data_IF_143363959312
#
_entry.id   IF_143363959312
#
_cell.length_a   1.000
_cell.length_b   1.000
_cell.length_c   1.000
_cell.angle_alpha   90.00
_cell.angle_beta   90.00
_cell.angle_gamma   90.00
#
_symmetry.space_group_name_H-M   'P 1'
#
loop_
_entity.id
_entity.type
_entity.pdbx_description
1 polymer ?
#
# COMPACT_ATOMS: atom_id res chain seq x y z
N UNK A 1 12.66 -24.81 -25.39
CA UNK A 1 13.63 -24.39 -24.66
C UNK A 1 13.50 -22.65 -24.25
N UNK A 2 13.43 -22.54 -22.55
CA UNK A 2 13.57 -21.47 -22.08
C UNK A 2 12.87 -19.95 -22.75
N UNK A 3 12.61 -19.27 -22.02
CA UNK A 3 12.96 -19.24 -20.49
C UNK A 3 11.99 -17.79 -20.30
N UNK A 4 11.29 -17.97 -19.16
CA UNK A 4 11.09 -16.56 -18.01
C UNK A 4 9.62 -15.29 -18.43
N UNK A 5 9.31 -15.18 -17.65
CA UNK A 5 8.92 -14.02 -16.59
C UNK A 5 7.44 -13.82 -16.20
N UNK A 6 7.22 -15.22 -14.68
CA UNK A 6 6.08 -14.69 -14.16
C UNK A 6 6.59 -13.34 -12.64
N UNK A 7 6.29 -12.59 -12.61
CA UNK A 7 6.36 -11.55 -11.42
C UNK A 7 5.51 -12.18 -10.59
N UNK A 8 6.23 -13.01 -9.52
CA UNK A 8 4.98 -13.31 -8.20
C UNK A 8 5.39 -12.28 -7.43
N UNK A 9 4.81 -11.74 -6.90
CA UNK A 9 4.17 -10.74 -6.09
C UNK A 9 4.09 -11.26 -4.83
N UNK A 10 5.11 -11.31 -4.07
CA UNK A 10 5.18 -11.18 -2.88
C UNK A 10 4.28 -10.67 -1.63
N UNK A 11 3.49 -10.76 -1.47
CA UNK A 11 2.66 -10.84 -0.10
C UNK A 11 2.76 -10.99 0.76
N UNK A 12 3.90 -9.93 2.11
CA UNK A 12 4.50 -10.31 3.15
C UNK A 12 2.36 -11.02 4.31
N UNK A 13 2.59 -12.32 4.53
CA UNK A 13 1.65 -12.77 5.45
C UNK A 13 2.03 -12.88 6.87
N UNK A 14 3.12 -11.71 7.09
CA UNK A 14 4.03 -11.95 8.51
C UNK A 14 2.52 -11.17 10.15
N UNK A 15 1.30 -10.50 9.09
CA UNK A 15 0.56 -9.82 10.22
C UNK A 15 -0.79 -10.58 10.01
N UNK A 16 -1.34 -11.12 9.75
CA UNK A 16 -2.72 -11.84 10.34
C UNK A 16 -2.36 -12.68 11.09
N UNK A 17 -1.20 -13.20 11.36
CA UNK A 17 -1.23 -14.59 12.29
C UNK A 17 -1.08 -14.07 13.82
N UNK A 18 -0.95 -12.86 14.13
CA UNK A 18 -0.41 -12.49 15.53
C UNK A 18 -1.83 -11.94 16.26
N UNK A 19 -2.89 -11.59 15.57
CA UNK A 19 -4.02 -10.87 16.14
C UNK A 19 -4.72 -12.47 16.09
N UNK A 20 -5.18 -13.88 15.49
CA UNK A 20 -5.27 -14.52 15.97
C UNK A 20 -4.71 -15.58 17.49
N UNK A 21 -3.46 -15.08 17.27
CA UNK A 21 -2.59 -15.97 18.27
C UNK A 21 -2.96 -15.07 19.68
N UNK A 22 -3.09 -14.03 19.51
CA UNK A 22 -3.07 -13.08 21.17
C UNK A 22 -5.02 -13.39 21.01
N UNK A 23 -6.29 -13.54 19.74
CA UNK A 23 -7.27 -13.86 20.89
C UNK A 23 -7.25 -15.13 21.20
N UNK A 24 -6.48 -16.39 20.59
CA UNK A 24 -6.70 -17.64 21.23
C UNK A 24 -5.72 -17.66 22.66
N UNK A 25 -4.83 -16.88 22.71
CA UNK A 25 -3.90 -16.71 23.96
C UNK A 25 -5.06 -15.56 25.28
N UNK A 26 -6.06 -15.34 24.81
CA UNK A 26 -6.96 -14.34 25.79
C UNK A 26 -7.81 -15.49 25.81
N UNK A 27 -8.35 -15.81 25.45
CA UNK A 27 -9.26 -17.62 25.13
C UNK A 27 -8.84 -18.72 26.41
N UNK A 28 -7.25 -18.69 25.98
CA UNK A 28 -6.96 -20.21 27.11
C UNK A 28 -6.65 -19.33 28.36
N UNK A 29 -6.48 -18.14 28.68
CA UNK A 29 -5.71 -17.22 29.90
C UNK A 29 -7.59 -17.09 30.60
N UNK A 30 -8.54 -16.93 29.71
CA UNK A 30 -9.95 -17.31 30.73
C UNK A 30 -10.33 -18.40 30.72
N UNK A 31 -9.95 -20.03 30.02
CA UNK A 31 -10.10 -21.07 30.74
C UNK A 31 -9.11 -21.60 31.86
N UNK A 32 -7.94 -20.59 31.99
CA UNK A 32 -6.82 -21.10 32.94
C UNK A 32 -7.70 -20.39 34.32
N UNK A 33 -7.80 -19.06 34.12
CA UNK A 33 -8.61 -18.30 35.27
C UNK A 33 -10.15 -19.12 35.68
N UNK A 34 -10.61 -19.55 34.68
CA UNK A 34 -12.14 -20.16 34.96
C UNK A 34 -11.95 -21.54 35.80
N UNK A 35 -11.15 -22.62 35.11
CA UNK A 35 -10.22 -23.82 35.65
C UNK A 35 -9.25 -23.63 37.02
N UNK A 36 -8.65 -22.29 37.38
CA UNK A 36 -7.94 -22.07 38.76
C UNK A 36 -8.69 -21.03 39.43
N UNK A 37 -10.09 -21.11 39.42
CA UNK A 37 -11.21 -20.23 40.32
C UNK A 37 -11.30 -21.33 41.43
N UNK A 38 -10.52 -20.83 42.74
CA UNK A 38 -10.17 -21.16 43.78
C UNK A 38 -10.84 -20.96 44.76
N UNK A 39 -11.88 -19.87 44.34
CA UNK A 39 -12.57 -19.37 45.27
C UNK A 39 -14.31 -20.30 44.88
N UNK A 40 -14.57 -20.91 44.05
CA UNK A 40 -15.60 -22.05 44.37
C UNK A 40 -15.05 -23.79 44.75
N UNK A 41 -14.01 -23.77 45.10
CA UNK A 41 -13.35 -24.80 45.57
C UNK A 41 -13.39 -24.17 47.41
N UNK A 42 -12.81 -22.88 47.41
CA UNK A 42 -13.10 -22.69 49.04
C UNK A 42 -14.28 -22.30 49.30
N UNK A 43 -15.54 -21.55 48.82
CA UNK A 43 -16.67 -21.54 48.92
C UNK A 43 -17.68 -23.21 49.09
N UNK A 44 -17.45 -24.22 48.39
CA UNK A 44 -17.76 -25.34 48.46
C UNK A 44 -17.19 -26.62 49.95
N UNK A 45 -15.76 -25.75 50.20
CA UNK A 45 -15.71 -26.24 51.17
C UNK A 45 -15.75 -25.83 52.30
N UNK A 46 -16.23 -24.39 52.38
CA UNK A 46 -16.50 -23.31 53.74
C UNK A 46 -18.08 -24.17 53.53
N UNK A 47 -19.11 -24.50 52.28
CA UNK A 47 -20.40 -25.00 52.74
C UNK A 47 -20.25 -26.36 53.23
N UNK A 48 -19.67 -26.82 53.01
CA UNK A 48 -19.20 -28.64 53.39
C UNK A 48 -18.53 -28.38 54.75
N UNK A 49 -18.10 -27.15 55.43
CA UNK A 49 -17.39 -27.39 57.00
C UNK A 49 -18.81 -27.08 57.68
N UNK A 50 -19.33 -26.14 57.22
CA UNK A 50 -21.01 -25.46 57.56
C UNK A 50 -21.87 -26.35 58.03
N UNK A 51 -22.11 -27.05 56.74
CA UNK A 51 -22.87 -28.30 56.99
C UNK A 51 -23.20 -29.38 57.88
N UNK A 52 -21.69 -29.70 58.05
CA UNK A 52 -20.69 -31.16 58.57
C UNK A 52 -20.48 -30.52 60.05
N UNK A 53 -20.78 -29.25 60.34
CA UNK A 53 -20.77 -28.97 61.60
C UNK A 53 -21.78 -28.82 62.10
N UNK A 54 -22.75 -28.54 61.64
CA UNK A 54 -24.11 -28.27 62.18
C UNK A 54 -24.54 -30.08 62.15
N UNK A 55 -24.64 -30.41 61.57
CA UNK A 55 -24.68 -32.44 61.70
C UNK A 55 -23.86 -32.95 62.64
N UNK A 56 -22.68 -32.49 62.99
CA UNK A 56 -21.46 -33.33 64.03
C UNK A 56 -21.92 -33.05 65.38
N UNK A 57 -22.46 -31.51 65.76
CA UNK A 57 -23.39 -31.21 66.97
C UNK A 57 -24.66 -32.19 67.27
N UNK A 58 -24.99 -32.31 66.11
CA UNK A 58 -26.28 -33.12 66.05
C UNK A 58 -26.52 -34.63 66.76
N UNK A 59 -25.94 -35.19 66.85
CA UNK A 59 -25.07 -36.69 66.94
C UNK A 59 -25.14 -37.02 68.39
N UNK A 60 -25.65 -35.68 69.64
CA UNK A 60 -25.77 -36.39 71.01
C UNK A 60 -27.37 -35.98 71.26
N UNK A 61 -28.23 -35.71 70.75
CA UNK A 61 -29.44 -34.63 70.64
C UNK A 61 -30.67 -35.56 69.95
N UNK A 62 -30.41 -37.15 69.44
CA UNK A 62 -31.49 -37.82 69.40
C UNK A 62 -32.84 -37.83 69.92
N UNK A 63 -33.39 -37.15 69.43
CA UNK A 63 -35.31 -37.51 69.61
C UNK A 63 -35.70 -36.37 69.31
N UNK A 64 -36.96 -35.91 68.48
CA UNK A 64 -38.32 -35.19 68.34
C UNK A 64 -38.68 -34.61 67.56
N UNK A 65 -37.87 -34.35 65.99
CA UNK A 65 -38.97 -33.62 65.12
C UNK A 65 -38.83 -33.90 63.32
N UNK A 66 -39.79 -34.25 63.14
CA UNK A 66 -40.20 -34.61 61.50
C UNK A 66 -39.36 -33.30 61.06
N UNK A 67 -39.92 -32.19 61.51
CA UNK A 67 -39.01 -30.77 60.93
C UNK A 67 -37.91 -31.12 60.70
N UNK A 68 -36.90 -31.69 61.02
CA UNK A 68 -35.04 -31.89 61.06
C UNK A 68 -34.89 -32.80 60.02
N UNK A 69 -36.13 -33.93 59.87
CA UNK A 69 -36.15 -34.83 58.73
C UNK A 69 -36.45 -34.31 57.63
N UNK A 70 -37.32 -33.20 57.53
CA UNK A 70 -37.71 -32.54 56.10
C UNK A 70 -36.74 -31.51 55.82
N UNK A 71 -35.56 -30.32 56.57
CA UNK A 71 -34.57 -29.82 56.44
C UNK A 71 -33.72 -30.53 55.86
N UNK A 72 -33.24 -31.92 56.64
CA UNK A 72 -32.39 -32.86 55.93
C UNK A 72 -32.66 -32.96 54.58
N UNK A 73 -34.05 -33.48 54.24
CA UNK A 73 -34.20 -34.28 52.86
C UNK A 73 -34.06 -32.98 51.51
N UNK A 74 -34.17 -31.97 52.11
CA UNK A 74 -34.08 -30.52 51.27
C UNK A 74 -32.82 -29.84 50.92
N UNK A 75 -32.06 -29.97 52.66
CA UNK A 75 -30.21 -29.70 52.10
C UNK A 75 -29.93 -30.82 51.25
N UNK A 76 -30.30 -32.47 51.27
CA UNK A 76 -29.45 -32.96 50.81
C UNK A 76 -29.86 -33.35 49.45
N UNK A 77 -31.15 -32.69 48.78
CA UNK A 77 -31.89 -32.29 47.20
C UNK A 77 -30.44 -31.36 47.03
N UNK A 78 -31.01 -30.05 47.60
CA UNK A 78 -29.58 -29.26 47.22
C UNK A 78 -28.47 -29.30 47.50
N UNK A 79 -27.73 -30.06 48.03
CA UNK A 79 -26.79 -30.48 47.94
C UNK A 79 -26.35 -31.35 46.67
N UNK A 80 -27.39 -31.92 45.99
CA UNK A 80 -27.35 -32.86 45.12
C UNK A 80 -27.32 -32.41 43.74
N UNK A 81 -28.47 -31.21 43.33
CA UNK A 81 -28.83 -30.12 42.68
C UNK A 81 -27.55 -29.37 42.50
N UNK A 82 -26.72 -28.93 43.04
CA UNK A 82 -25.56 -28.00 43.12
C UNK A 82 -24.53 -28.83 42.57
N UNK A 83 -24.28 -30.52 43.02
CA UNK A 83 -23.10 -31.31 42.72
C UNK A 83 -23.46 -31.73 41.39
N UNK A 84 -24.85 -31.66 40.75
CA UNK A 84 -24.94 -32.31 39.28
C UNK A 84 -24.86 -31.09 38.63
N UNK A 85 -24.80 -29.72 38.88
CA UNK A 85 -24.75 -28.49 38.41
C UNK A 85 -23.40 -27.84 38.16
N UNK A 86 -22.15 -28.54 39.46
CA UNK A 86 -20.79 -28.55 39.34
C UNK A 86 -20.41 -29.65 38.76
N UNK A 87 -20.82 -30.55 38.18
CA UNK A 87 -20.36 -32.35 36.85
C UNK A 87 -20.76 -31.40 35.58
N UNK A 88 -21.95 -30.56 35.60
CA UNK A 88 -22.03 -30.08 33.93
C UNK A 88 -21.09 -29.20 33.70
N UNK A 89 -20.64 -28.12 34.79
CA UNK A 89 -19.51 -27.00 35.01
C UNK A 89 -18.25 -27.68 34.54
N UNK A 90 -17.77 -28.71 34.86
CA UNK A 90 -16.94 -30.23 34.82
C UNK A 90 -16.46 -30.09 32.99
N UNK A 91 -17.69 -30.86 33.04
CA UNK A 91 -17.69 -30.99 31.43
C UNK A 91 -17.49 -30.48 30.69
N UNK A 92 -18.29 -28.87 30.90
CA UNK A 92 -17.69 -27.40 29.93
C UNK A 92 -16.64 -27.20 29.89
N UNK A 93 -15.83 -27.15 31.29
CA UNK A 93 -14.15 -27.16 31.51
C UNK A 93 -13.60 -28.08 30.64
N UNK A 94 -13.94 -29.27 31.14
CA UNK A 94 -12.77 -30.38 29.99
C UNK A 94 -13.43 -30.01 28.30
N UNK A 95 -14.28 -29.63 28.24
CA UNK A 95 -14.64 -29.35 26.65
C UNK A 95 -13.84 -28.30 25.75
N UNK A 96 -14.10 -27.05 26.73
CA UNK A 96 -12.83 -25.97 26.71
C UNK A 96 -11.59 -26.41 26.54
N UNK A 97 -11.24 -27.10 27.42
CA UNK A 97 -9.44 -27.51 27.88
C UNK A 97 -8.81 -28.84 26.22
N UNK A 98 -9.97 -29.19 26.01
CA UNK A 98 -9.60 -30.22 24.52
C UNK A 98 -9.86 -29.12 23.65
N UNK A 99 -10.69 -28.68 23.23
CA UNK A 99 -10.53 -27.61 22.37
C UNK A 99 -9.49 -26.73 21.84
N UNK A 100 -8.97 -26.03 22.90
CA UNK A 100 -7.82 -25.57 23.58
C UNK A 100 -6.77 -26.40 23.24
N UNK A 101 -6.40 -27.40 23.24
CA UNK A 101 -5.30 -28.49 22.91
C UNK A 101 -5.81 -28.81 22.00
N UNK A 102 -6.35 -28.57 21.05
CA UNK A 102 -6.32 -29.03 19.77
C UNK A 102 -5.84 -27.86 18.61
N UNK A 103 -6.00 -26.98 19.45
CA UNK A 103 -5.53 -25.50 18.64
C UNK A 103 -4.12 -25.23 19.03
N UNK A 104 -3.78 -25.85 20.01
CA UNK A 104 -1.89 -25.75 20.29
C UNK A 104 -1.31 -26.94 19.42
N UNK A 105 -1.77 -27.96 19.37
CA UNK A 105 -1.28 -28.92 18.70
C UNK A 105 -1.21 -28.48 17.22
N UNK A 106 -2.08 -27.52 16.85
CA UNK A 106 -1.86 -27.31 15.14
C UNK A 106 -0.80 -26.78 14.85
N UNK A 107 -1.31 -25.54 15.67
CA UNK A 107 -0.37 -24.29 15.61
C UNK A 107 1.79 -24.41 15.72
N UNK A 108 2.05 -25.74 15.62
CA UNK A 108 3.33 -25.96 15.40
C UNK A 108 4.19 -25.42 16.48
N UNK A 109 5.70 -25.76 16.08
CA UNK A 109 6.13 -25.39 17.59
C UNK A 109 7.03 -23.93 18.27
N UNK A 110 6.55 -23.33 18.76
CA UNK A 110 7.14 -22.11 19.38
C UNK A 110 7.26 -22.04 20.63
N UNK A 111 8.23 -20.70 21.40
CA UNK A 111 8.29 -20.79 22.48
C UNK A 111 7.35 -20.46 23.63
N UNK A 112 6.36 -19.41 22.67
CA UNK A 112 5.26 -18.94 23.56
C UNK A 112 3.81 -20.23 23.86
N UNK A 113 4.25 -21.23 22.93
CA UNK A 113 3.23 -22.41 22.61
C UNK A 113 3.79 -23.22 23.55
N UNK A 114 5.34 -23.77 24.08
CA UNK A 114 5.64 -24.27 24.85
C UNK A 114 4.80 -23.84 26.36
N UNK A 115 5.19 -22.58 26.43
CA UNK A 115 4.33 -22.20 27.84
C UNK A 115 3.02 -21.35 28.09
N UNK A 116 1.79 -22.26 27.00
CA UNK A 116 1.11 -22.33 27.02
C UNK A 116 0.54 -23.92 27.32
N UNK A 117 1.10 -24.67 26.27
CA UNK A 117 0.75 -26.28 26.43
C UNK A 117 1.19 -26.23 28.11
N UNK A 118 2.61 -25.87 29.30
CA UNK A 118 2.93 -26.15 30.31
C UNK A 118 1.23 -25.50 31.14
N UNK A 119 0.85 -24.32 30.95
CA UNK A 119 -0.50 -23.96 31.46
C UNK A 119 -1.54 -24.77 31.39
N UNK A 120 -2.01 -24.83 29.88
CA UNK A 120 -3.11 -25.60 30.07
C UNK A 120 -2.64 -27.12 30.81
N UNK A 121 -1.56 -27.79 30.74
CA UNK A 121 -1.25 -28.99 31.20
C UNK A 121 -1.74 -28.84 33.13
N UNK A 122 -0.88 -27.61 33.09
CA UNK A 122 -1.43 -27.64 34.96
C UNK A 122 -3.04 -27.24 35.15
N UNK A 123 -3.17 -26.90 34.01
CA UNK A 123 -4.90 -26.29 34.31
C UNK A 123 -5.76 -27.98 34.55
N UNK A 124 -4.97 -28.59 33.09
CA UNK A 124 -6.55 -30.15 33.35
C UNK A 124 -5.34 -30.68 34.25
N UNK A 125 -4.16 -30.79 35.01
CA UNK A 125 -4.18 -31.27 36.78
C UNK A 125 -5.23 -30.68 37.63
N UNK A 126 -5.66 -29.78 37.77
CA UNK A 126 -6.46 -28.95 38.58
C UNK A 126 -7.59 -28.85 38.58
N UNK A 127 -7.88 -29.14 37.02
CA UNK A 127 -9.32 -30.13 36.76
C UNK A 127 -9.59 -31.44 37.17
N UNK A 128 -8.74 -32.14 36.90
CA UNK A 128 -8.67 -33.51 37.88
C UNK A 128 -8.98 -33.57 38.97
N UNK A 129 -7.84 -32.70 40.24
CA UNK A 129 -8.13 -32.49 41.61
C UNK A 129 -9.42 -31.84 42.05
N UNK A 130 -10.23 -30.81 41.04
CA UNK A 130 -11.42 -30.47 41.35
C UNK A 130 -12.36 -31.78 41.30
N UNK A 131 -12.47 -32.80 40.28
CA UNK A 131 -13.44 -33.83 39.99
C UNK A 131 -13.16 -34.59 40.98
N UNK A 132 -11.85 -35.11 41.42
CA UNK A 132 -11.92 -35.55 42.65
C UNK A 132 -12.86 -35.35 43.78
N UNK A 133 -12.38 -33.98 43.96
CA UNK A 133 -12.84 -33.44 45.31
C UNK A 133 -14.69 -33.62 45.58
N UNK A 134 -15.33 -33.16 44.16
CA UNK A 134 -16.80 -33.29 43.86
C UNK A 134 -16.84 -35.17 43.69
N UNK A 135 -15.99 -35.65 43.69
CA UNK A 135 -16.14 -37.07 43.85
C UNK A 135 -16.44 -37.30 45.07
N UNK A 136 -15.54 -36.66 45.89
CA UNK A 136 -15.83 -37.54 47.52
C UNK A 136 -16.97 -36.82 48.12
N UNK A 137 -17.19 -35.27 47.19
CA UNK A 137 -18.43 -34.63 47.88
C UNK A 137 -19.86 -35.41 48.07
N UNK A 138 -19.40 -36.55 46.70
CA UNK A 138 -20.87 -37.42 46.45
C UNK A 138 -20.59 -38.02 47.12
N UNK A 139 -19.45 -39.22 47.17
CA UNK A 139 -19.83 -40.06 47.89
C UNK A 139 -20.09 -40.06 49.73
N UNK A 140 -19.20 -38.86 50.28
CA UNK A 140 -20.08 -38.20 51.52
C UNK A 140 -21.23 -38.05 51.75
N UNK A 141 -22.01 -37.69 50.48
CA UNK A 141 -23.45 -37.23 50.32
C UNK A 141 -24.27 -38.56 50.18
N UNK A 142 -23.94 -39.49 49.64
CA UNK A 142 -24.51 -41.01 49.35
C UNK A 142 -24.74 -41.81 50.57
N UNK A 143 -23.07 -41.25 51.46
CA UNK A 143 -22.97 -42.01 52.92
C UNK A 143 -23.66 -41.63 53.52
N UNK A 144 -23.74 -40.23 53.62
CA UNK A 144 -25.07 -39.98 54.45
C UNK A 144 -26.31 -39.73 54.41
N UNK A 145 -26.79 -39.66 53.44
CA UNK A 145 -28.38 -40.20 52.85
C UNK A 145 -28.64 -42.06 53.32
N UNK A 146 -27.72 -42.84 53.28
CA UNK A 146 -27.80 -43.86 53.17
C UNK A 146 -27.83 -43.89 54.88
N UNK A 147 -27.27 -43.55 55.51
CA UNK A 147 -27.30 -43.53 57.36
C UNK A 147 -28.27 -42.84 57.75
N UNK A 148 -29.35 -41.94 56.80
CA UNK A 148 -30.58 -41.30 57.22
C UNK A 148 -32.03 -42.19 57.00
N UNK A 149 -31.74 -42.76 55.37
CA UNK A 149 -32.29 -44.16 55.49
C UNK A 149 -32.47 -44.75 56.32
N UNK A 150 -31.75 -45.58 56.95
CA UNK A 150 -31.58 -46.04 58.30
C UNK A 150 -32.29 -45.68 59.11
N UNK A 151 -32.48 -44.56 59.44
CA UNK A 151 -33.41 -43.95 60.66
C UNK A 151 -35.36 -43.92 59.81
N UNK A 152 -35.22 -43.70 58.61
CA UNK A 152 -36.64 -44.08 58.08
C UNK A 152 -36.67 -45.28 57.81
N UNK A 153 -36.46 -46.25 57.42
CA UNK A 153 -36.35 -48.27 57.54
C UNK A 153 -37.00 -48.50 59.18
N UNK A 154 -37.45 -47.44 59.69
CA UNK A 154 -38.16 -48.14 61.15
C UNK A 154 -39.80 -47.99 60.69
N UNK A 155 -40.50 -47.58 59.85
CA UNK A 155 -41.35 -47.81 59.67
C UNK A 155 -42.04 -48.43 59.01
N UNK A 156 -41.56 -49.28 58.07
CA UNK A 156 -42.21 -50.51 57.40
C UNK A 156 -41.89 -51.69 58.16
N UNK A 157 -42.29 -51.64 59.72
CA UNK A 157 -42.75 -53.28 60.15
C UNK A 157 -44.30 -54.13 59.02
N UNK A 158 -43.40 -54.81 58.20
CA UNK A 158 -44.47 -55.37 57.73
C UNK A 158 -45.59 -55.81 58.54
N UNK A 159 -46.66 -56.09 58.33
CA UNK A 159 -47.87 -56.52 59.12
C UNK A 159 -48.32 -57.73 58.28
N UNK A 160 -47.00 -59.26 58.96
CA UNK A 160 -47.69 -60.21 58.80
C UNK A 160 -46.46 -61.43 59.22
N UNK A 161 -46.06 -61.11 60.49
CA UNK A 161 -46.33 -62.27 61.85
C UNK A 161 -46.50 -61.93 62.55
N UNK A 162 -47.62 -62.45 63.70
CA UNK A 162 -48.10 -62.48 64.84
C UNK A 162 -47.28 -62.53 65.73
N UNK A 163 -47.22 -61.92 67.21
CA UNK A 163 -47.42 -62.39 68.48
C UNK A 163 -48.33 -61.32 69.45
N UNK A 164 -49.58 -61.42 69.79
CA UNK A 164 -49.91 -60.91 71.08
C UNK A 164 -49.01 -60.10 72.14
N UNK A 165 -49.52 -59.23 72.48
CA UNK A 165 -49.99 -59.07 73.95
C UNK A 165 -50.52 -57.67 73.92
N UNK A 166 -51.84 -58.05 74.20
CA UNK A 166 -53.13 -57.27 75.00
C UNK A 166 -54.06 -55.76 75.00
N UNK A 167 -54.94 -55.73 74.43
CA UNK A 167 -56.10 -54.65 74.68
C UNK A 167 -55.63 -54.97 76.76
N UNK A 168 -55.49 -53.47 77.18
CA UNK A 168 -56.61 -52.95 78.33
C UNK A 168 -57.11 -51.91 78.21
N UNK A 169 -58.43 -51.49 78.19
CA UNK A 169 -59.13 -50.57 77.86
C UNK A 169 -59.64 -50.69 80.07
N UNK A 170 -58.99 -50.02 80.42
CA UNK A 170 -59.32 -49.87 82.04
C UNK A 170 -58.40 -49.00 82.40
N UNK A 171 -59.09 -47.47 82.43
CA UNK A 171 -58.31 -46.35 83.01
C UNK A 171 -59.80 -45.82 83.66
N UNK A 172 -60.14 -46.47 83.99
CA UNK A 172 -61.52 -45.48 84.73
C UNK A 172 -62.08 -46.43 85.99
N UNK A 173 -61.05 -47.16 86.90
CA UNK A 173 -61.35 -47.69 88.14
C UNK A 173 -60.38 -47.97 89.67
N UNK A 174 -59.75 -46.37 89.52
CA UNK A 174 -58.84 -46.47 90.99
C UNK A 174 -58.86 -44.92 91.63
N UNK A 175 -60.32 -44.80 91.40
CA UNK A 175 -60.47 -43.96 93.36
C UNK A 175 -60.22 -44.97 94.69
N UNK A 176 -59.03 -45.63 94.52
CA UNK A 176 -58.73 -46.15 95.91
C UNK A 176 -58.63 -44.86 96.25
N UNK A 177 -59.26 -44.63 97.49
CA UNK A 177 -59.06 -43.85 99.07
C UNK A 177 -57.65 -44.70 99.39
N UNK A 178 -56.64 -43.58 99.27
CA UNK A 178 -55.43 -44.25 99.72
C UNK A 178 -55.77 -44.68 101.32
N UNK A 179 -55.92 -45.63 101.95
CA UNK A 179 -56.27 -46.12 103.29
C UNK A 179 -55.18 -46.09 103.52
N UNK A 180 -54.45 -45.02 104.31
CA UNK A 180 -53.20 -44.93 104.87
C UNK A 180 -53.24 -45.78 106.32
N UNK A 181 -52.79 -46.58 106.56
CA UNK A 181 -53.48 -47.51 107.86
C UNK A 181 -51.98 -47.50 108.92
N UNK A 182 -50.98 -47.25 108.31
CA UNK A 182 -49.97 -47.01 109.44
C UNK A 182 -49.25 -45.61 109.35
N UNK A 183 -48.82 -45.13 110.69
CA UNK A 183 -48.48 -43.74 110.51
C UNK A 183 -46.93 -43.75 109.68
N UNK A 184 -46.47 -44.66 109.48
CA UNK A 184 -45.19 -45.07 108.89
C UNK A 184 -45.07 -44.54 107.20
N UNK A 185 -46.12 -45.07 107.08
CA UNK A 185 -46.74 -44.95 105.39
C UNK A 185 -47.19 -43.52 105.16
N UNK A 186 -47.85 -43.07 106.22
CA UNK A 186 -48.10 -41.53 106.27
C UNK A 186 -47.02 -40.61 105.70
N UNK A 187 -45.90 -41.22 106.59
CA UNK A 187 -45.00 -40.16 107.00
C UNK A 187 -44.03 -40.47 105.33
N UNK A 188 -43.50 -41.26 105.05
CA UNK A 188 -43.42 -41.51 103.68
C UNK A 188 -43.80 -40.84 102.41
N UNK A 189 -45.40 -41.41 102.48
CA UNK A 189 -46.11 -40.44 101.67
C UNK A 189 -45.69 -39.20 101.16
N UNK A 190 -46.08 -38.56 102.77
CA UNK A 190 -45.69 -36.70 103.02
C UNK A 190 -44.00 -36.68 102.56
N UNK A 191 -43.44 -37.51 103.01
CA UNK A 191 -41.82 -37.45 102.54
C UNK A 191 -41.70 -37.82 100.75
N UNK A 192 -42.34 -37.87 100.03
CA UNK A 192 -42.18 -38.28 99.02
C UNK A 192 -43.13 -36.90 98.36
N UNK A 193 -44.08 -36.81 98.75
CA UNK A 193 -44.79 -35.47 98.16
C UNK A 193 -43.73 -34.55 98.39
N UNK A 194 -43.11 -33.89 99.50
CA UNK A 194 -42.18 -32.84 99.84
C UNK A 194 -41.20 -32.70 98.84
N UNK A 195 -40.35 -34.27 98.75
CA UNK A 195 -39.62 -34.48 97.07
C UNK A 195 -40.21 -33.91 95.96
N UNK A 196 -41.36 -34.36 95.63
CA UNK A 196 -41.99 -33.68 94.17
C UNK A 196 -42.47 -32.57 94.52
N UNK A 197 -43.10 -32.06 95.03
CA UNK A 197 -43.15 -30.40 95.27
C UNK A 197 -41.78 -29.39 95.37
N UNK A 198 -41.00 -29.60 96.01
CA UNK A 198 -39.44 -29.04 95.69
C UNK A 198 -38.85 -29.13 94.43
N UNK A 199 -39.03 -30.45 93.75
CA UNK A 199 -38.91 -30.86 92.04
C UNK A 199 -39.77 -29.45 91.37
N UNK A 200 -40.99 -29.86 91.55
CA UNK A 200 -41.93 -29.15 91.21
C UNK A 200 -41.93 -27.48 91.09
N UNK A 201 -41.24 -27.15 92.18
CA UNK A 201 -40.87 -25.61 92.30
C UNK A 201 -39.48 -25.45 91.72
N UNK A 202 -38.23 -26.32 91.96
CA UNK A 202 -37.07 -26.14 90.99
C UNK A 202 -37.87 -25.62 89.18
N UNK A 203 -38.53 -26.97 88.81
CA UNK A 203 -38.63 -26.54 87.38
C UNK A 203 -39.38 -25.47 86.95
N UNK A 204 -40.82 -25.18 87.81
CA UNK A 204 -41.29 -23.74 87.95
C UNK A 204 -40.17 -22.63 87.70
N UNK A 205 -39.43 -22.30 88.71
CA UNK A 205 -38.16 -21.38 88.76
C UNK A 205 -37.36 -21.79 87.01
N UNK A 206 -36.99 -22.94 86.86
CA UNK A 206 -36.46 -22.85 85.29
C UNK A 206 -37.42 -22.32 84.22
N UNK A 207 -38.50 -22.86 84.45
CA UNK A 207 -39.42 -22.51 83.43
C UNK A 207 -39.53 -21.02 83.12
N UNK A 208 -39.79 -20.23 84.46
CA UNK A 208 -39.40 -18.56 84.93
C UNK A 208 -38.05 -17.97 84.00
N UNK A 209 -37.41 -18.23 84.37
CA UNK A 209 -35.88 -18.39 83.54
C UNK A 209 -35.47 -18.46 82.13
N UNK A 210 -36.72 -19.77 81.80
CA UNK A 210 -36.34 -19.94 80.20
C UNK A 210 -37.08 -19.13 79.67
N UNK A 211 -38.78 -18.38 80.42
CA UNK A 211 -39.47 -17.63 79.60
C UNK A 211 -38.64 -16.35 79.42
N UNK A 212 -37.97 -15.95 80.89
CA UNK A 212 -37.42 -14.45 80.56
C UNK A 212 -36.33 -14.24 79.24
N UNK A 213 -35.59 -16.09 79.12
CA UNK A 213 -34.60 -16.21 78.26
C UNK A 213 -35.23 -15.59 76.60
N UNK A 214 -36.29 -16.53 76.30
CA UNK A 214 -37.17 -16.29 75.59
C UNK A 214 -37.56 -14.85 75.13
N UNK A 215 -37.94 -13.80 75.97
CA UNK A 215 -38.16 -12.83 76.10
C UNK A 215 -37.20 -11.83 75.32
N UNK A 216 -36.05 -12.58 76.16
CA UNK A 216 -34.68 -11.21 75.76
C UNK A 216 -34.16 -11.84 74.26
N UNK A 217 -34.62 -13.04 73.98
CA UNK A 217 -33.98 -13.19 72.38
C UNK A 217 -35.12 -12.59 71.42
N UNK A 218 -36.20 -12.58 72.16
CA UNK A 218 -37.15 -11.65 71.01
C UNK A 218 -37.00 -10.48 70.73
N UNK A 219 -36.36 -9.84 71.79
CA UNK A 219 -35.94 -8.43 71.87
C UNK A 219 -34.62 -8.07 71.08
N UNK A 220 -34.05 -9.54 71.00
CA UNK A 220 -32.67 -9.07 70.17
C UNK A 220 -32.92 -9.49 68.71
N UNK A 221 -33.42 -10.31 68.51
CA UNK A 221 -33.92 -10.57 67.33
C UNK A 221 -34.98 -9.03 66.60
N UNK A 222 -35.96 -8.62 66.96
CA UNK A 222 -36.62 -7.72 66.39
C UNK A 222 -35.67 -6.65 66.64
N UNK A 223 -34.66 -6.00 67.29
CA UNK A 223 -33.72 -5.41 67.04
C UNK A 223 -32.90 -5.92 65.90
N UNK A 224 -32.20 -7.04 65.47
CA UNK A 224 -31.44 -7.17 64.56
C UNK A 224 -32.40 -7.32 63.08
N UNK A 225 -33.65 -7.55 63.06
CA UNK A 225 -34.55 -7.25 62.23
C UNK A 225 -34.78 -6.11 61.51
N UNK A 226 -34.32 -5.10 62.59
CA UNK A 226 -34.74 -3.76 62.50
C UNK A 226 -33.49 -3.46 61.67
N UNK A 227 -32.24 -3.62 62.25
CA UNK A 227 -31.30 -3.47 61.54
C UNK A 227 -30.70 -3.90 60.28
N UNK A 228 -31.22 -5.09 60.06
CA UNK A 228 -31.53 -5.75 58.81
C UNK A 228 -32.25 -5.20 57.85
N UNK A 229 -33.19 -4.39 57.90
CA UNK A 229 -33.67 -3.47 57.27
C UNK A 229 -33.59 -2.29 56.95
N UNK A 230 -32.48 -1.38 57.77
CA UNK A 230 -32.19 -0.56 57.76
C UNK A 230 -30.99 -1.07 56.73
N UNK A 231 -30.02 -2.26 57.09
CA UNK A 231 -29.11 -2.47 55.70
C UNK A 231 -29.23 -2.35 54.83
N UNK A 232 -30.35 -3.37 54.53
CA UNK A 232 -31.13 -3.75 52.77
C UNK A 232 -31.33 -1.97 52.17
N UNK A 233 -32.45 -1.04 52.97
CA UNK A 233 -32.82 0.06 52.46
C UNK A 233 -31.43 0.32 51.82
N UNK A 234 -29.97 0.46 52.69
CA UNK A 234 -29.06 1.15 51.73
C UNK A 234 -28.44 0.24 51.23
N UNK A 235 -28.14 -1.04 50.78
CA UNK A 235 -27.73 -1.42 50.02
C UNK A 235 -28.98 -1.60 48.29
N UNK A 236 -30.39 -1.59 48.97
CA UNK A 236 -30.81 -1.22 47.62
C UNK A 236 -30.80 0.04 46.80
N UNK A 237 -30.26 1.04 47.79
CA UNK A 237 -30.04 2.34 46.73
C UNK A 237 -28.80 2.58 45.92
N UNK A 238 -27.32 1.75 46.80
CA UNK A 238 -26.40 1.38 46.44
C UNK A 238 -26.30 0.62 44.86
N UNK A 239 -26.95 -0.78 45.04
CA UNK A 239 -27.69 -1.07 43.67
C UNK A 239 -28.12 -0.33 42.86
N UNK A 240 -28.99 0.58 43.32
CA UNK A 240 -29.98 1.53 41.81
C UNK A 240 -28.79 2.49 41.37
N UNK A 241 -27.64 3.00 41.91
CA UNK A 241 -26.81 3.62 41.76
C UNK A 241 -26.07 2.57 40.80
N UNK A 242 -25.21 2.04 41.18
CA UNK A 242 -24.72 0.78 40.61
C UNK A 242 -25.36 0.42 38.88
N UNK A 243 -26.52 -0.36 38.93
CA UNK A 243 -27.55 -0.28 37.97
C UNK A 243 -27.26 1.25 36.86
N UNK A 244 -27.85 2.27 37.31
CA UNK A 244 -27.50 3.42 36.89
C UNK A 244 -26.05 3.54 35.96
N UNK A 245 -25.45 3.38 36.90
CA UNK A 245 -24.09 3.61 36.51
C UNK A 245 -23.55 2.60 35.15
N UNK A 246 -23.82 1.32 35.22
CA UNK A 246 -23.63 0.32 34.18
C UNK A 246 -24.30 1.19 33.29
N UNK A 247 -25.58 1.12 33.07
CA UNK A 247 -26.45 1.83 32.33
C UNK A 247 -26.04 2.82 31.36
N UNK A 248 -25.56 3.71 32.04
CA UNK A 248 -25.14 4.85 31.26
C UNK A 248 -23.39 4.18 30.93
N UNK A 249 -22.58 3.38 31.26
CA UNK A 249 -21.23 2.88 30.78
C UNK A 249 -21.68 2.30 29.55
N UNK A 250 -22.51 1.16 29.61
CA UNK A 250 -23.19 0.52 27.99
C UNK A 250 -23.89 1.83 27.13
N UNK A 251 -24.58 2.50 27.11
CA UNK A 251 -24.91 4.05 26.55
C UNK A 251 -23.78 4.86 25.94
N UNK A 252 -22.51 4.69 26.51
CA UNK A 252 -21.52 5.16 26.21
C UNK A 252 -20.39 4.49 25.36
N UNK A 253 -20.32 3.35 26.12
CA UNK A 253 -19.64 2.30 25.06
C UNK A 253 -20.02 2.44 23.59
N UNK A 254 -21.82 1.74 23.61
CA UNK A 254 -22.37 2.26 21.96
C UNK A 254 -22.45 3.57 21.54
N UNK A 255 -22.10 4.46 22.51
CA UNK A 255 -22.05 6.14 21.43
C UNK A 255 -20.19 6.11 21.07
N UNK A 256 -19.47 5.44 21.83
CA UNK A 256 -17.63 5.22 21.37
C UNK A 256 -17.48 4.23 20.37
N UNK A 257 -18.34 3.35 20.17
CA UNK A 257 -18.30 2.22 19.14
C UNK A 257 -18.50 2.65 17.72
N UNK A 258 -19.59 3.74 18.12
CA UNK A 258 -20.58 4.57 16.39
C UNK A 258 -19.31 5.65 16.23
N UNK A 259 -18.89 6.33 16.85
CA UNK A 259 -17.92 7.24 16.86
C UNK A 259 -16.28 6.81 16.24
N UNK A 260 -16.05 5.62 16.30
CA UNK A 260 -15.16 4.67 16.33
C UNK A 260 -14.99 4.51 14.46
N UNK A 261 -16.49 3.71 14.22
CA UNK A 261 -16.94 3.12 13.13
C UNK A 261 -17.07 4.55 12.14
N UNK A 262 -17.75 5.62 12.75
CA UNK A 262 -17.51 6.84 11.89
C UNK A 262 -16.14 7.43 11.58
N UNK A 263 -15.09 7.11 12.35
CA UNK A 263 -13.69 7.56 12.05
C UNK A 263 -12.90 6.83 11.11
N UNK A 264 -13.01 5.60 11.19
CA UNK A 264 -12.58 4.69 10.22
C UNK A 264 -13.45 4.58 8.96
N UNK A 265 -14.16 5.13 8.70
CA UNK A 265 -14.92 5.66 7.18
C UNK A 265 -14.43 7.03 7.16
N UNK A 266 -14.05 7.74 8.00
CA UNK A 266 -13.22 9.33 7.46
C UNK A 266 -12.04 9.16 7.20
N UNK A 267 -11.18 8.19 7.56
CA UNK A 267 -10.03 7.14 7.51
C UNK A 267 -10.38 7.32 5.78
N UNK A 268 -10.61 6.42 5.72
CA UNK A 268 -10.74 5.36 4.17
C UNK A 268 -11.59 7.00 3.20
N UNK A 269 -12.01 7.39 3.46
CA UNK A 269 -12.30 9.03 2.78
C UNK A 269 -11.31 9.76 2.68
N UNK A 270 -10.61 10.03 3.15
CA UNK A 270 -9.35 10.67 3.67
C UNK A 270 -8.20 9.88 2.74
N UNK A 271 -8.08 8.67 3.06
CA UNK A 271 -6.84 8.26 1.87
C UNK A 271 -7.36 8.03 0.65
N UNK A 272 -8.94 7.84 0.12
CA UNK A 272 -9.51 8.17 -1.51
C UNK A 272 -9.23 9.51 -1.57
N UNK A 273 -9.61 10.73 -0.52
CA UNK A 273 -8.76 11.62 -0.98
C UNK A 273 -7.48 11.88 -1.32
N UNK A 274 -6.79 11.62 -0.39
CA UNK A 274 -5.58 11.69 -0.63
C UNK A 274 -4.76 11.13 -2.16
N UNK A 275 -5.13 9.97 -2.57
CA UNK A 275 -5.36 8.90 -3.72
C UNK A 275 -5.86 10.01 -4.93
N UNK A 276 -6.93 10.48 -4.90
CA UNK A 276 -7.26 11.35 -5.89
C UNK A 276 -6.85 12.54 -6.60
N UNK A 277 -6.48 13.48 -4.90
CA UNK A 277 -4.68 14.15 -4.99
C UNK A 277 -4.14 13.99 -6.21
N UNK A 278 -3.08 12.63 -5.14
CA UNK A 278 -1.76 12.44 -5.90
C UNK A 278 -1.83 12.24 -7.50
N UNK A 279 -3.40 11.73 -8.13
CA UNK A 279 -3.62 11.39 -9.44
C UNK A 279 -3.89 12.54 -10.45
N UNK A 280 -4.59 13.65 -9.75
CA UNK A 280 -4.46 14.81 -10.59
C UNK A 280 -3.23 15.92 -9.98
N UNK A 281 -2.34 15.39 -9.39
CA UNK A 281 -1.07 16.26 -9.27
C UNK A 281 -0.33 15.88 -10.07
N UNK A 282 -0.16 14.29 -10.45
CA UNK A 282 0.33 14.00 -11.72
C UNK A 282 0.14 14.24 -13.09
N UNK A 283 -1.44 14.39 -13.36
CA UNK A 283 -1.86 15.13 -14.66
C UNK A 283 -1.56 16.16 -14.69
N UNK A 284 -1.24 16.82 -13.82
CA UNK A 284 -1.20 18.25 -13.88
C UNK A 284 0.14 18.84 -14.34
N UNK A 285 1.47 18.05 -14.08
CA UNK A 285 2.45 17.56 -13.74
C UNK A 285 2.89 17.58 -14.98
N UNK A 286 2.54 16.48 -15.89
CA UNK A 286 2.16 15.44 -17.19
C UNK A 286 1.12 17.29 -17.91
N UNK A 287 1.22 17.55 -18.11
CA UNK A 287 0.12 18.99 -18.57
C UNK A 287 1.38 19.91 -18.90
N UNK A 288 1.91 20.41 -17.44
CA UNK A 288 2.90 21.16 -17.03
C UNK A 288 4.05 21.29 -18.40
N UNK A 289 4.93 19.68 -18.47
CA UNK A 289 5.58 19.44 -18.71
C UNK A 289 5.38 19.42 -20.27
N UNK A 290 3.78 19.12 -20.55
CA UNK A 290 3.31 19.32 -22.29
C UNK A 290 3.53 20.85 -23.11
N UNK A 291 2.94 21.77 -21.45
CA UNK A 291 3.13 23.16 -21.89
C UNK A 291 4.32 23.80 -22.13
N UNK A 292 5.44 23.34 -20.65
CA UNK A 292 6.85 23.61 -21.19
C UNK A 292 7.54 22.90 -22.64
N UNK A 293 7.31 22.20 -23.34
CA UNK A 293 7.38 21.41 -24.50
C UNK A 293 6.78 22.59 -25.47
N UNK A 294 5.64 22.57 -25.70
CA UNK A 294 4.82 23.50 -26.79
C UNK A 294 5.33 25.18 -26.38
N UNK A 295 5.59 25.96 -25.80
CA UNK A 295 6.43 27.00 -24.91
C UNK A 295 7.52 26.99 -25.92
N UNK A 296 8.84 25.96 -26.01
CA UNK A 296 9.48 25.68 -26.24
C UNK A 296 9.79 25.74 -28.24
N UNK A 297 9.15 25.18 -28.22
CA UNK A 297 8.31 25.00 -29.69
C UNK A 297 8.14 26.43 -30.68
N UNK A 298 7.11 27.00 -29.30
CA UNK A 298 6.41 28.08 -29.78
C UNK A 298 7.33 29.11 -30.02
N UNK A 299 8.51 29.26 -29.11
CA UNK A 299 9.82 30.33 -29.20
C UNK A 299 10.61 30.05 -30.45
N UNK A 300 10.44 28.82 -30.35
CA UNK A 300 11.67 28.84 -32.09
C UNK A 300 11.07 29.24 -33.31
N UNK A 301 9.50 28.76 -33.34
CA UNK A 301 8.53 29.47 -34.10
C UNK A 301 8.66 31.22 -34.48
N UNK A 302 8.75 31.66 -33.38
CA UNK A 302 8.94 33.16 -33.01
C UNK A 302 10.52 33.31 -33.59
N UNK A 303 11.66 32.79 -33.54
CA UNK A 303 12.67 33.61 -33.93
C UNK A 303 12.53 32.89 -35.20
N UNK A 304 12.05 32.07 -35.89
CA UNK A 304 11.82 31.51 -37.26
C UNK A 304 11.06 32.59 -37.72
N UNK A 305 9.53 33.25 -37.58
CA UNK A 305 9.27 34.69 -38.04
C UNK A 305 9.57 35.46 -37.56
N UNK A 306 10.44 35.92 -36.68
CA UNK A 306 11.31 37.16 -36.46
C UNK A 306 12.57 37.21 -37.81
N UNK A 307 12.89 35.93 -38.14
CA UNK A 307 13.94 35.50 -39.09
C UNK A 307 13.22 36.29 -40.70
N UNK A 308 12.39 35.69 -40.95
CA UNK A 308 11.20 35.93 -42.35
C UNK A 308 10.83 37.06 -41.95
N UNK A 309 10.14 37.74 -41.31
CA UNK A 309 10.27 39.05 -41.35
C UNK A 309 11.29 40.05 -41.60
N UNK A 310 12.71 39.55 -40.87
CA UNK A 310 13.84 40.41 -41.79
C UNK A 310 14.41 40.25 -43.05
N UNK A 311 13.85 38.97 -43.90
CA UNK A 311 14.27 38.43 -45.14
C UNK A 311 12.81 39.30 -45.85
N UNK A 312 11.98 39.39 -45.67
CA UNK A 312 10.38 40.68 -45.91
C UNK A 312 11.22 41.71 -46.06
N UNK A 313 11.76 42.28 -45.27
CA UNK A 313 12.19 43.82 -45.19
C UNK A 313 13.40 43.57 -45.98
N UNK A 314 14.36 42.89 -46.14
CA UNK A 314 15.25 42.86 -47.53
C UNK A 314 15.16 42.52 -48.84
N UNK A 315 13.98 41.76 -48.66
CA UNK A 315 13.20 41.54 -49.84
C UNK A 315 12.30 42.97 -51.08
N UNK A 316 11.53 43.49 -49.55
CA UNK A 316 11.19 45.23 -49.49
C UNK A 316 12.14 46.00 -49.96
N UNK A 317 13.37 46.41 -49.49
CA UNK A 317 14.50 46.74 -49.57
C UNK A 317 15.23 46.68 -50.84
N UNK A 318 15.08 45.09 -51.92
CA UNK A 318 15.74 44.82 -52.79
C UNK A 318 14.56 45.52 -53.97
N UNK A 319 13.42 45.33 -53.65
CA UNK A 319 12.38 45.66 -54.75
C UNK A 319 12.11 47.06 -54.75
N UNK A 320 12.29 47.70 -53.97
CA UNK A 320 12.59 49.33 -53.78
C UNK A 320 14.15 50.02 -55.00
N UNK A 321 15.17 49.06 -54.62
CA UNK A 321 16.25 49.44 -55.34
C UNK A 321 16.04 49.13 -56.79
N UNK A 322 15.24 47.57 -57.01
CA UNK A 322 14.84 47.36 -58.11
C UNK A 322 13.99 48.66 -59.16
N UNK A 323 13.04 48.73 -58.28
CA UNK A 323 11.93 49.82 -59.10
C UNK A 323 12.81 50.90 -59.32
N UNK A 324 13.50 51.64 -58.61
CA UNK A 324 14.23 52.36 -58.66
C UNK A 324 15.62 51.99 -59.96
N UNK A 325 15.79 51.63 -59.93
CA UNK A 325 16.68 50.94 -61.33
C UNK A 325 16.19 51.21 -62.13
N UNK A 326 14.96 50.11 -62.54
CA UNK A 326 13.95 50.22 -63.59
C UNK A 326 13.87 51.48 -64.15
N UNK A 327 13.00 52.56 -62.87
CA UNK A 327 12.98 53.84 -63.47
C UNK A 327 14.06 54.04 -63.70
N UNK A 328 15.34 54.19 -63.52
CA UNK A 328 16.53 54.93 -63.84
C UNK A 328 16.97 54.00 -65.66
N UNK A 329 16.59 53.27 -65.59
CA UNK A 329 16.47 52.48 -67.02
C UNK A 329 15.47 52.92 -68.00
N UNK A 330 14.24 53.40 -67.46
CA UNK A 330 13.32 54.38 -68.40
C UNK A 330 13.50 55.48 -68.93
N UNK A 331 14.08 56.62 -67.64
CA UNK A 331 14.53 57.34 -67.36
C UNK A 331 15.81 57.30 -68.59
N UNK A 332 16.82 56.47 -68.79
CA UNK A 332 17.91 56.29 -70.12
C UNK A 332 17.15 55.82 -71.02
N UNK A 333 16.51 55.06 -71.38
CA UNK A 333 15.53 54.84 -72.79
C UNK A 333 14.95 56.09 -72.82
N UNK A 334 14.25 56.52 -72.19
CA UNK A 334 13.58 58.35 -72.45
C UNK A 334 14.35 58.97 -72.88
N UNK A 335 15.95 59.22 -72.88
CA UNK A 335 17.00 59.89 -73.09
C UNK A 335 17.51 59.50 -74.49
N UNK A 336 17.67 58.33 -74.63
CA UNK A 336 17.83 57.41 -75.92
C UNK A 336 16.98 57.97 -76.96
N UNK A 337 15.58 57.70 -76.47
CA UNK A 337 14.71 58.22 -77.58
C UNK A 337 14.92 59.27 -77.90
N UNK A 338 15.02 60.56 -77.16
CA UNK A 338 15.23 61.73 -77.05
C UNK A 338 16.79 62.02 -78.30
N UNK A 339 17.87 61.36 -77.92
CA UNK A 339 19.20 61.81 -78.60
C UNK A 339 18.85 60.99 -80.28
N UNK A 340 17.93 59.77 -80.26
CA UNK A 340 17.54 58.98 -81.68
C UNK A 340 16.70 60.56 -81.93
N UNK A 341 16.10 60.84 -82.03
CA UNK A 341 15.17 61.51 -82.45
C UNK A 341 15.71 62.85 -82.87
N UNK A 342 17.10 63.31 -82.40
CA UNK A 342 17.74 64.66 -82.38
C UNK A 342 19.25 63.87 -83.77
N UNK A 343 19.46 62.77 -83.55
CA UNK A 343 20.33 62.40 -84.45
C UNK A 343 19.47 61.80 -85.69
N UNK A 344 17.85 61.47 -85.70
CA UNK A 344 17.25 61.44 -87.22
C UNK A 344 16.59 62.92 -87.57
N UNK A 345 16.93 63.74 -87.15
CA UNK A 345 16.57 65.94 -87.23
C UNK A 345 17.90 65.86 -87.49
N UNK A 346 19.03 65.65 -86.95
CA UNK A 346 20.36 65.91 -87.19
C UNK A 346 20.57 64.68 -89.47
N UNK A 347 20.32 63.86 -89.21
CA UNK A 347 20.33 62.92 -90.83
C UNK A 347 19.45 63.52 -91.19
N UNK A 348 18.06 64.28 -91.30
CA UNK A 348 17.34 64.72 -91.99
C UNK A 348 17.74 65.95 -92.59
N UNK A 349 18.70 67.23 -91.71
CA UNK A 349 18.99 68.09 -92.24
C UNK A 349 20.59 68.12 -92.46
N UNK A 350 21.20 67.00 -92.99
CA UNK A 350 22.11 66.74 -93.67
C UNK A 350 21.21 66.26 -94.78
N UNK A 351 20.68 65.25 -95.10
CA UNK A 351 19.93 65.04 -96.02
C UNK A 351 19.29 66.20 -97.60
N UNK A 352 18.71 67.32 -96.65
CA UNK A 352 18.48 68.30 -97.23
C UNK A 352 19.65 69.26 -97.71
N UNK A 353 20.64 69.25 -96.57
CA UNK A 353 21.96 70.13 -97.35
C UNK A 353 22.00 69.40 -98.43
N UNK A 354 22.53 67.70 -98.22
CA UNK A 354 22.66 67.40 -99.57
C UNK A 354 22.11 67.53 -101.37
N UNK A 355 20.56 67.45 -100.60
CA UNK A 355 19.39 68.31 -101.42
C UNK A 355 19.92 69.47 -102.09
N UNK A 356 20.02 70.82 -101.68
CA UNK A 356 20.57 71.69 -101.75
C UNK A 356 21.92 71.87 -102.94
N UNK A 357 22.90 70.99 -102.22
CA UNK A 357 24.12 70.42 -102.83
C UNK A 357 23.60 70.17 -104.54
N UNK A 358 23.03 69.28 -104.54
CA UNK A 358 22.14 68.84 -105.67
C UNK A 358 21.90 70.24 -106.47
N UNK A 359 21.23 70.68 -105.95
CA UNK A 359 20.13 71.93 -106.62
C UNK A 359 21.45 72.93 -107.33
N UNK A 360 22.47 73.40 -107.02
CA UNK A 360 23.19 74.42 -107.44
C UNK A 360 24.31 73.69 -108.87
N UNK A 361 24.22 72.76 -109.20
CA UNK A 361 24.56 71.65 -110.17
C UNK A 361 24.31 72.00 -111.37
N UNK A 362 22.80 72.59 -111.45
CA UNK A 362 22.00 72.11 -112.98
C UNK A 362 22.16 74.06 -113.79
N UNK A 363 22.93 74.85 -113.61
CA UNK A 363 22.87 75.50 -114.76
C UNK A 363 24.40 77.02 -114.37
N UNK A 364 25.25 75.73 -115.07
CA UNK A 364 26.42 76.54 -116.42
C UNK A 364 27.14 75.69 -117.32
N UNK A 365 26.76 75.53 -118.60
CA UNK A 365 27.53 74.54 -119.44
C UNK A 365 28.68 75.10 -120.26
N UNK A 366 29.40 74.42 -120.70
CA UNK A 366 31.09 74.50 -121.76
C UNK A 366 32.14 74.45 -121.01
N UNK A 367 32.89 73.53 -120.83
CA UNK A 367 33.94 73.35 -121.86
C UNK A 367 34.95 72.00 -121.96
N UNK A 368 34.95 71.59 -123.39
CA UNK A 368 35.76 70.47 -123.30
C UNK A 368 37.39 70.61 -123.13
N UNK A 369 38.02 69.48 -122.52
CA UNK A 369 39.38 69.30 -122.27
C UNK A 369 39.43 67.59 -121.70
N UNK A 370 39.00 66.59 -122.74
CA UNK A 370 39.38 64.85 -122.47
C UNK A 370 39.46 64.40 -123.74
N UNK A 371 40.41 64.89 -124.33
CA UNK A 371 40.66 63.99 -125.58
C UNK A 371 42.22 63.96 -125.89
N UNK A 372 42.85 64.12 -124.57
CA UNK A 372 44.67 64.06 -124.57
C UNK A 372 44.76 62.92 -123.47
N UNK A 373 43.90 62.59 -122.81
CA UNK A 373 44.16 61.81 -120.99
C UNK A 373 44.44 60.42 -122.24
N UNK A 374 43.68 60.04 -122.81
CA UNK A 374 43.33 58.49 -123.05
C UNK A 374 44.54 57.98 -124.67
N UNK A 375 45.79 58.69 -124.59
CA UNK A 375 46.42 58.24 -125.28
C UNK A 375 47.75 58.15 -124.13
N UNK A 376 47.45 58.82 -123.24
CA UNK A 376 48.53 58.66 -122.33
C UNK A 376 48.30 57.39 -121.35
N UNK A 377 47.36 57.19 -121.04
CA UNK A 377 46.33 56.35 -120.34
C UNK A 377 47.03 54.87 -120.97
N UNK A 378 46.72 54.78 -122.34
CA UNK A 378 47.20 53.69 -123.30
C UNK A 378 48.58 53.37 -123.30
N UNK A 379 49.53 54.16 -122.83
CA UNK A 379 50.76 54.00 -122.96
C UNK A 379 51.67 53.91 -121.71
N UNK A 380 50.89 54.19 -120.39
CA UNK A 380 51.00 53.49 -119.27
C UNK A 380 50.35 52.34 -118.79
N UNK A 381 49.63 51.83 -119.59
CA UNK A 381 48.46 50.33 -119.82
C UNK A 381 49.75 49.71 -120.78
N UNK A 382 50.35 49.80 -121.53
CA UNK A 382 51.35 48.90 -122.28
C UNK A 382 52.85 48.72 -121.81
N UNK A 383 53.13 49.84 -120.80
CA UNK A 383 54.73 49.83 -120.01
C UNK A 383 53.83 49.24 -119.13
N UNK A 384 52.90 48.96 -117.84
CA UNK A 384 52.84 48.39 -116.94
C UNK A 384 52.58 46.93 -117.44
N UNK A 385 52.12 46.21 -118.54
CA UNK A 385 51.87 44.98 -118.60
C UNK A 385 53.33 44.74 -119.28
N UNK A 386 54.39 45.39 -119.74
CA UNK A 386 55.73 45.25 -120.34
C UNK A 386 56.38 45.36 -118.85
N UNK A 387 56.34 45.74 -117.63
CA UNK A 387 56.84 45.84 -116.42
C UNK A 387 56.63 44.69 -115.72
N UNK A 388 54.97 44.06 -115.69
CA UNK A 388 54.44 42.62 -115.29
C UNK A 388 55.05 41.90 -115.79
N UNK A 389 55.62 42.15 -117.19
CA UNK A 389 56.08 40.52 -117.76
C UNK A 389 57.64 40.43 -117.49
N UNK A 390 58.11 41.90 -117.06
CA UNK A 390 59.39 41.39 -116.30
C UNK A 390 59.53 41.50 -115.12
N UNK A 391 58.24 41.92 -114.58
CA UNK A 391 58.55 41.22 -112.82
C UNK A 391 57.76 40.12 -113.09
N UNK A 392 57.48 39.06 -113.51
CA UNK A 392 57.11 37.34 -113.39
C UNK A 392 58.67 36.63 -114.32
N UNK A 393 58.74 37.17 -115.15
CA UNK A 393 60.57 36.91 -115.57
C UNK A 393 61.59 37.18 -114.58
N UNK A 394 61.51 38.05 -113.90
CA UNK A 394 63.04 38.39 -112.65
C UNK A 394 62.34 37.17 -111.52
N UNK A 395 61.11 37.12 -111.39
CA UNK A 395 60.04 36.18 -109.78
C UNK A 395 60.91 34.90 -110.39
N UNK A 396 60.50 34.00 -111.32
CA UNK A 396 60.99 33.13 -111.58
C UNK A 396 62.57 32.91 -111.82
N UNK A 397 63.42 34.16 -112.07
CA UNK A 397 65.08 33.80 -112.28
C UNK A 397 65.38 33.92 -110.60
N UNK A 398 64.95 34.61 -109.57
CA UNK A 398 64.45 34.72 -108.52
C UNK A 398 64.41 33.55 -107.95
N UNK A 399 63.43 32.54 -108.36
CA UNK A 399 63.31 31.39 -107.54
C UNK A 399 64.02 30.45 -108.10
N UNK A 400 64.39 30.42 -109.29
CA UNK A 400 65.70 29.67 -109.57
C UNK A 400 67.06 29.79 -108.80
N UNK A 401 67.52 31.08 -108.37
CA UNK A 401 68.84 31.22 -108.24
C UNK A 401 68.41 30.62 -106.41
N UNK A 402 67.06 30.85 -105.90
CA UNK A 402 66.79 30.57 -104.44
C UNK A 402 66.99 29.24 -104.85
N UNK A 403 66.59 28.00 -105.68
CA UNK A 403 66.66 26.83 -105.81
C UNK A 403 68.21 26.25 -105.94
N UNK A 404 69.23 27.08 -106.68
CA UNK A 404 70.54 26.66 -106.81
C UNK A 404 71.27 26.85 -105.66
N UNK A 405 70.74 28.46 -104.70
CA UNK A 405 71.07 28.68 -103.47
C UNK A 405 70.96 27.28 -102.46
N UNK A 406 69.85 27.07 -102.32
CA UNK A 406 69.76 25.82 -101.36
C UNK A 406 70.32 24.24 -101.71
N UNK A 407 70.84 23.95 -103.08
CA UNK A 407 71.67 23.24 -103.86
C UNK A 407 72.99 23.36 -103.43
N UNK A 408 73.34 24.42 -103.68
CA UNK A 408 75.29 24.93 -103.42
C UNK A 408 75.49 24.88 -101.95
N UNK A 409 73.99 24.92 -100.92
CA UNK A 409 74.52 24.96 -99.33
C UNK A 409 74.28 23.34 -99.02
N UNK A 410 73.42 22.54 -99.29
CA UNK A 410 73.75 21.04 -99.41
C UNK A 410 74.96 20.45 -99.97
N UNK A 411 75.37 21.23 -101.15
CA UNK A 411 76.94 20.39 -101.76
C UNK A 411 78.02 21.34 -100.52
N UNK A 412 77.70 22.56 -100.01
CA UNK A 412 79.04 23.03 -99.34
C UNK A 412 78.99 22.37 -97.96
N UNK A 413 77.54 22.10 -97.44
CA UNK A 413 77.75 20.72 -95.95
C UNK A 413 77.87 20.03 -96.43
N UNK A 414 78.44 18.61 -97.46
CA UNK A 414 78.99 17.69 -98.09
C UNK A 414 80.28 17.96 -98.63
N UNK A 415 81.20 19.13 -98.69
CA UNK A 415 82.33 19.85 -98.60
C UNK A 415 82.82 19.58 -97.37
N UNK A 416 82.24 20.34 -96.83
CA UNK A 416 82.85 20.97 -95.37
C UNK A 416 83.32 19.62 -94.63
N UNK A 417 81.87 18.73 -94.59
CA UNK A 417 82.09 17.23 -94.06
C UNK A 417 83.27 16.56 -94.48
N UNK A 418 83.26 16.61 -96.11
CA UNK A 418 84.36 15.93 -96.70
C UNK A 418 86.31 16.78 -96.25
N UNK A 419 85.89 18.31 -95.75
CA UNK A 419 86.69 19.37 -95.31
C UNK A 419 87.58 18.19 -93.81
N UNK A 420 86.34 18.10 -93.03
CA UNK A 420 86.93 17.58 -91.77
C UNK A 420 87.62 15.96 -92.26
N UNK A 421 86.83 15.37 -92.65
CA UNK A 421 87.50 13.70 -93.28
C UNK A 421 88.83 14.00 -94.05
N UNK A 422 89.28 15.36 -94.40
CA UNK A 422 90.74 15.74 -95.02
C UNK A 422 91.31 16.31 -93.55
N UNK A 423 90.57 16.80 -92.87
CA UNK A 423 91.60 17.60 -92.01
C UNK A 423 91.69 16.48 -90.73
N UNK A 424 91.08 15.86 -90.10
CA UNK A 424 91.18 14.39 -89.12
C UNK A 424 92.18 13.60 -90.17
N UNK A 425 92.61 13.75 -91.63
CA UNK A 425 93.75 12.58 -92.07
C UNK A 425 94.98 13.43 -92.20
N UNK A 426 94.78 14.87 -92.59
CA UNK A 426 95.71 16.02 -92.49
C UNK A 426 96.59 15.57 -91.00
N UNK A 427 95.88 15.98 -90.07
CA UNK A 427 96.05 15.81 -88.63
C UNK A 427 96.86 14.61 -88.42
N UNK A 428 96.67 13.35 -88.75
CA UNK A 428 97.08 12.16 -88.80
C UNK A 428 98.33 12.19 -89.45
N UNK A 429 98.49 12.64 -90.74
CA UNK A 429 99.75 12.62 -91.55
C UNK A 429 100.84 13.45 -90.72
N UNK A 430 100.34 14.81 -90.18
CA UNK A 430 101.52 15.98 -89.47
C UNK A 430 102.12 15.07 -88.08
N UNK A 431 101.09 14.28 -87.54
CA UNK A 431 101.27 13.40 -86.34
C UNK A 431 102.26 11.99 -86.62
N UNK A 432 102.32 11.61 -88.01
CA UNK A 432 103.38 10.88 -89.12
C UNK A 432 104.71 12.00 -89.10
N UNK A 433 104.46 12.86 -89.52
CA UNK A 433 105.76 13.55 -90.17
C UNK A 433 106.63 13.94 -89.08
N UNK A 434 105.70 14.56 -87.56
CA UNK A 434 106.54 14.78 -86.72
C UNK A 434 107.30 13.93 -85.32
N UNK A 435 106.80 12.44 -85.43
CA UNK A 435 107.64 11.52 -85.25
C UNK A 435 108.70 11.25 -86.07
N UNK A 436 109.18 11.40 -87.66
CA UNK A 436 109.80 10.91 -88.53
C UNK A 436 111.07 11.70 -88.76
N UNK A 437 110.99 12.80 -87.98
CA UNK A 437 112.43 13.74 -88.20
C UNK A 437 112.93 13.78 -87.07
N UNK A 438 112.75 12.47 -86.84
CA UNK A 438 113.47 12.65 -85.04
C UNK A 438 114.22 10.97 -84.85
N UNK A 439 114.79 10.39 -86.27
CA UNK A 439 115.88 9.59 -85.94
C UNK A 439 116.90 9.71 -87.09
#
# INVERSE_FOLDING_TARGET
MDTDSVIEATFSLENVGTHDLDIESSKIDLVVEASSNRNMSIEIRECRKLIFEALATSGDILADSVERAFEFDFLSEILDAESMELDRFLISIQTNIAEVGEIILSNGAGETLMTMEEKLHDSQESLNQLQDQVSEIRAQSAKFRRTVSCFHGVENWDADRGSNFLEDDQLSSMNSKINLQTAEQQRHFLRMLEKSLAREMDLEKKLTESRHLEEELKDRVHSMEQEIFFKEEEMMDICEKWFGAENAAEVLMGISKELLLRLQIFQLNLNGSIQREAELRTKLENSTDQLEAKEIALQKFDCRSTKLNLLVAQTDNLKASLSEAENNSVLANSEVFTLREKVTSLENQLRESDFQLSSVKVSADETDQDNALCSEINEMEDVIDDVKGKLSRAESRADNAEAKLKLLEETNMKLNEELDHLKDTSEKVDYFRETAEGI
#
